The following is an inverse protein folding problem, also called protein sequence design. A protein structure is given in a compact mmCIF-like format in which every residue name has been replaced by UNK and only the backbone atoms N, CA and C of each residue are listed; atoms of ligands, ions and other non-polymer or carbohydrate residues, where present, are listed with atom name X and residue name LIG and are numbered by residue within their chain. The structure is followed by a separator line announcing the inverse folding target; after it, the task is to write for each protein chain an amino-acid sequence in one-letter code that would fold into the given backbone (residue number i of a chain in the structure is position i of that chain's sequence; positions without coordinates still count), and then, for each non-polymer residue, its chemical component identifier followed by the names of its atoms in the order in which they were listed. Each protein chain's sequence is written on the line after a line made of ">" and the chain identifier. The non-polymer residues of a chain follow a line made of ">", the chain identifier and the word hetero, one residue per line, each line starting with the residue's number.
data_IF_976281261099
#
_entry.id   IF_976281261099
#
_cell.length_a   1.000
_cell.length_b   1.000
_cell.length_c   1.000
_cell.angle_alpha   90.00
_cell.angle_beta   90.00
_cell.angle_gamma   90.00
#
_symmetry.space_group_name_H-M   'P 1'
#
loop_
_entity.id
_entity.type
_entity.pdbx_description
1 polymer ?
#
# COMPACT_ATOMS: atom_id res chain seq x y z
N UNK A 1 14.81 5.18 -16.95
CA UNK A 1 14.58 6.26 -16.92
C UNK A 1 15.45 6.96 -15.42
N UNK A 2 15.79 6.15 -14.85
CA UNK A 2 16.63 6.52 -13.48
C UNK A 2 15.92 6.94 -12.45
N UNK A 3 14.70 6.25 -12.11
CA UNK A 3 13.73 6.42 -10.91
C UNK A 3 13.66 5.21 -10.03
N UNK A 4 13.96 4.29 -10.68
CA UNK A 4 14.15 2.84 -9.40
C UNK A 4 15.29 2.65 -9.19
N UNK A 5 16.25 2.95 -8.24
CA UNK A 5 17.47 2.71 -7.47
C UNK A 5 17.97 1.34 -6.97
N UNK A 6 16.61 0.93 -6.30
CA UNK A 6 17.06 -0.50 -5.89
C UNK A 6 16.03 -1.20 -5.49
N UNK A 7 15.84 -2.64 -5.95
CA UNK A 7 14.73 -3.90 -5.66
C UNK A 7 14.90 -4.67 -4.95
N UNK A 8 13.30 -5.25 -4.70
CA UNK A 8 13.69 -6.66 -4.32
C UNK A 8 12.75 -7.56 -4.71
N UNK A 9 12.99 -8.60 -5.54
CA UNK A 9 12.95 -9.49 -6.68
C UNK A 9 12.39 -8.98 -7.70
N UNK A 10 12.40 -7.96 -8.17
CA UNK A 10 11.78 -6.86 -9.75
C UNK A 10 12.09 -8.42 -10.45
N UNK A 11 12.84 -8.83 -10.90
CA UNK A 11 12.91 -9.41 -12.19
C UNK A 11 11.96 -10.85 -12.04
N UNK A 12 11.44 -11.22 -10.84
CA UNK A 12 10.21 -12.31 -11.06
C UNK A 12 8.88 -11.37 -11.77
N UNK A 13 8.73 -10.18 -11.35
CA UNK A 13 7.45 -9.62 -11.98
C UNK A 13 7.74 -9.20 -13.43
N UNK A 14 8.90 -8.72 -14.03
CA UNK A 14 10.03 -8.26 -14.75
C UNK A 14 9.53 -9.94 -16.17
N UNK A 15 9.58 -11.06 -15.33
CA UNK A 15 9.47 -12.44 -15.77
C UNK A 15 8.24 -12.77 -16.60
N UNK A 16 7.10 -12.02 -15.36
CA UNK A 16 5.34 -12.37 -15.93
C UNK A 16 5.47 -11.07 -17.16
N UNK A 17 5.91 -9.93 -17.33
CA UNK A 17 5.45 -8.92 -17.92
C UNK A 17 5.85 -9.79 -19.53
N UNK A 18 7.21 -10.51 -19.28
CA UNK A 18 7.82 -10.86 -20.53
C UNK A 18 6.93 -12.34 -21.06
N UNK A 19 6.56 -13.14 -20.37
CA UNK A 19 5.54 -14.08 -20.44
C UNK A 19 4.50 -14.10 -20.41
N UNK A 20 3.76 -12.93 -20.20
CA UNK A 20 2.75 -12.18 -19.78
C UNK A 20 1.55 -12.96 -19.61
N UNK A 21 2.26 -13.21 -18.06
CA UNK A 21 1.63 -13.93 -17.03
C UNK A 21 0.93 -12.64 -16.30
N UNK A 22 -0.05 -13.17 -15.36
CA UNK A 22 -0.78 -12.09 -14.11
C UNK A 22 0.05 -12.15 -13.32
N UNK A 23 0.04 -10.57 -12.85
CA UNK A 23 0.93 -10.01 -11.91
C UNK A 23 -0.03 -8.58 -11.15
N UNK A 24 0.53 -7.89 -10.12
CA UNK A 24 -0.57 -6.64 -10.06
C UNK A 24 0.74 -5.90 -9.03
N UNK A 25 0.40 -5.24 -8.23
CA UNK A 25 0.70 -3.60 -8.31
C UNK A 25 -0.18 -3.52 -7.15
N UNK A 26 0.28 -3.28 -5.96
CA UNK A 26 0.09 -2.40 -4.95
C UNK A 26 1.10 -1.11 -4.57
N UNK A 27 -0.16 -0.06 -4.27
CA UNK A 27 0.46 1.14 -3.87
C UNK A 27 -0.91 1.87 -2.51
N UNK A 28 0.09 2.45 -1.87
CA UNK A 28 -0.99 3.03 -0.50
C UNK A 28 -0.91 4.73 -0.64
N UNK A 29 -1.61 5.03 -0.25
CA UNK A 29 -1.54 6.49 0.37
C UNK A 29 -2.42 6.80 1.22
N UNK A 30 -1.49 7.64 2.16
CA UNK A 30 -1.73 8.09 3.63
C UNK A 30 -2.75 9.72 3.51
N UNK A 31 -4.49 9.77 3.87
CA UNK A 31 -4.87 10.81 3.42
C UNK A 31 -4.74 11.92 4.28
N UNK A 32 -3.21 12.54 4.97
CA UNK A 32 -2.81 13.61 5.58
C UNK A 32 -2.65 14.73 5.14
N UNK A 33 -3.11 14.71 3.91
CA UNK A 33 -2.44 16.19 3.17
C UNK A 33 -2.66 16.43 2.20
N UNK A 34 -2.18 17.26 0.77
CA UNK A 34 -1.90 17.47 -0.05
C UNK A 34 -1.24 16.84 -0.98
N UNK A 35 -1.37 16.23 -2.24
CA UNK A 35 -0.65 15.81 -3.17
C UNK A 35 0.79 16.66 -3.73
N UNK A 36 1.65 15.88 -3.58
CA UNK A 36 3.03 16.36 -4.38
C UNK A 36 3.77 15.97 -5.09
N UNK A 37 4.93 16.12 -6.15
CA UNK A 37 5.74 15.64 -6.51
C UNK A 37 6.22 13.98 -6.13
N UNK A 38 6.76 13.74 -5.10
CA UNK A 38 6.77 12.65 -4.49
C UNK A 38 5.95 11.37 -4.77
N UNK A 39 4.52 11.69 -4.66
CA UNK A 39 3.46 10.99 -4.78
C UNK A 39 3.45 10.93 -6.50
N UNK A 40 3.59 11.71 -7.21
CA UNK A 40 3.85 12.00 -8.75
C UNK A 40 4.09 10.40 -9.50
N UNK A 41 5.55 11.20 -8.44
CA UNK A 41 6.94 9.58 -8.87
C UNK A 41 6.58 8.41 -8.60
N UNK A 42 5.48 8.04 -8.01
CA UNK A 42 5.06 6.86 -7.51
C UNK A 42 4.03 6.23 -8.31
N UNK A 43 2.76 7.29 -9.33
CA UNK A 43 2.05 7.05 -9.89
C UNK A 43 2.60 6.78 -11.17
N UNK A 44 3.60 7.28 -11.41
CA UNK A 44 4.32 7.43 -12.68
C UNK A 44 4.47 5.64 -13.06
N UNK A 45 5.44 5.33 -11.86
CA UNK A 45 5.53 4.10 -11.61
C UNK A 45 4.72 2.82 -12.18
N UNK A 46 3.34 2.95 -11.00
CA UNK A 46 1.94 2.34 -11.05
C UNK A 46 1.57 2.15 -12.74
N UNK A 47 1.30 3.51 -13.03
CA UNK A 47 1.00 3.84 -14.53
C UNK A 47 1.46 2.74 -15.51
N UNK A 48 3.09 2.94 -15.58
CA UNK A 48 4.14 2.11 -16.20
C UNK A 48 3.46 0.37 -16.45
N UNK A 49 3.47 0.16 -14.75
CA UNK A 49 2.65 -1.63 -14.69
C UNK A 49 1.45 -1.85 -15.16
N UNK A 50 0.75 -0.83 -14.90
CA UNK A 50 -0.37 -0.79 -15.71
C UNK A 50 -0.87 -1.15 -17.03
N UNK A 51 0.16 -0.12 -17.83
CA UNK A 51 0.59 -0.55 -19.48
C UNK A 51 0.86 -1.46 -19.92
N UNK A 52 1.39 -2.50 -18.58
CA UNK A 52 2.14 -3.91 -19.23
C UNK A 52 0.87 -4.83 -18.45
N UNK A 53 0.27 -4.18 -18.24
CA UNK A 53 -1.24 -5.60 -18.19
C UNK A 53 -1.29 -5.80 -16.03
N UNK A 54 -0.77 -4.80 -15.39
CA UNK A 54 -1.02 -4.83 -14.45
C UNK A 54 -2.08 -4.94 -13.32
N UNK A 55 -2.72 -5.72 -12.82
CA UNK A 55 -4.11 -5.70 -11.75
C UNK A 55 -3.55 -4.66 -10.52
N UNK A 56 -4.19 -3.32 -10.61
CA UNK A 56 -3.68 -2.27 -9.76
C UNK A 56 -5.06 -2.75 -8.86
N UNK A 57 -4.12 -1.96 -7.46
CA UNK A 57 -4.81 -1.98 -6.23
C UNK A 57 -4.22 -0.75 -5.36
N UNK A 58 -4.89 0.64 -4.91
CA UNK A 58 -4.77 1.56 -4.32
C UNK A 58 -5.07 1.15 -3.14
N UNK A 59 -4.23 1.11 -1.59
CA UNK A 59 -4.85 1.03 -0.80
C UNK A 59 -5.11 2.58 -0.14
N UNK A 60 -5.98 2.70 0.60
CA UNK A 60 -6.39 4.12 1.46
C UNK A 60 -6.15 3.82 3.10
N UNK A 61 -4.75 4.90 3.63
CA UNK A 61 -4.44 4.03 5.19
C UNK A 61 -5.51 5.07 5.38
N UNK A 62 -6.35 5.17 5.83
CA UNK A 62 -7.25 5.97 6.40
C UNK A 62 -7.23 4.97 7.89
N UNK A 63 -7.12 3.98 8.20
CA UNK A 63 -6.96 3.48 9.98
C UNK A 63 -5.40 4.18 10.62
N UNK A 64 -4.40 3.96 9.49
CA UNK A 64 -2.91 4.95 9.88
C UNK A 64 -3.31 6.00 10.25
N UNK A 65 -3.90 7.14 8.88
CA UNK A 65 -4.11 8.62 9.20
C UNK A 65 -5.17 8.37 11.15
N UNK A 66 -5.88 7.91 11.00
CA UNK A 66 -6.21 7.22 12.35
C UNK A 66 -5.16 7.61 13.56
N UNK A 67 -4.47 6.42 13.46
CA UNK A 67 -3.48 5.99 14.69
C UNK A 67 -2.68 7.61 14.79
N UNK A 68 -2.01 7.90 14.01
CA UNK A 68 -0.67 8.50 13.94
C UNK A 68 -1.22 9.64 13.40
N UNK A 69 -2.20 10.11 12.68
CA UNK A 69 -2.59 12.00 12.83
C UNK A 69 -3.53 12.40 13.09
N UNK A 70 -4.19 12.05 14.10
CA UNK A 70 -5.58 11.82 14.30
C UNK A 70 -6.97 12.45 13.41
N UNK A 71 -6.64 12.07 12.42
CA UNK A 71 -7.37 12.52 10.83
C UNK A 71 -8.96 11.63 11.77
N UNK A 72 -10.26 11.87 11.36
CA UNK A 72 -11.57 11.19 11.07
C UNK A 72 -11.53 10.56 10.06
N UNK A 73 -11.61 9.26 10.21
CA UNK A 73 -11.88 8.77 9.03
C UNK A 73 -12.60 9.09 7.93
N UNK A 74 -13.93 9.93 8.46
CA UNK A 74 -14.68 10.79 7.57
C UNK A 74 -14.03 11.96 6.53
N UNK A 75 -13.12 12.54 7.39
CA UNK A 75 -12.00 13.47 7.09
C UNK A 75 -10.68 13.06 6.29
N UNK A 76 -10.45 11.39 6.33
CA UNK A 76 -9.55 10.85 5.47
C UNK A 76 -10.38 10.42 4.24
N UNK A 77 -11.39 9.94 4.17
CA UNK A 77 -12.29 9.82 3.34
C UNK A 77 -12.43 10.80 2.35
N UNK A 78 -12.69 11.76 2.59
CA UNK A 78 -13.05 12.98 1.45
C UNK A 78 -11.73 13.45 1.37
N UNK A 79 -10.53 13.81 2.26
CA UNK A 79 -9.18 14.49 1.46
C UNK A 79 -8.65 12.90 0.20
N UNK A 80 -8.81 11.18 0.65
CA UNK A 80 -8.28 10.62 -0.31
C UNK A 80 -9.02 10.88 -1.37
N UNK A 81 -10.15 11.02 -1.71
CA UNK A 81 -11.20 11.49 -2.53
C UNK A 81 -11.14 12.98 -3.55
N UNK A 82 -10.98 13.73 -2.77
CA UNK A 82 -10.85 14.65 -3.30
C UNK A 82 -9.02 15.30 -3.82
N UNK A 83 -8.28 15.06 -2.87
CA UNK A 83 -7.12 15.22 -2.83
C UNK A 83 -5.37 14.18 -3.88
N UNK A 84 -6.26 12.64 -3.88
CA UNK A 84 -5.46 11.69 -4.38
C UNK A 84 -6.52 10.84 -5.50
N UNK A 85 -7.50 10.32 -5.04
CA UNK A 85 -8.01 9.87 -6.36
C UNK A 85 -8.13 10.48 -7.41
N UNK A 86 -8.61 11.80 -7.33
CA UNK A 86 -8.99 12.68 -8.81
C UNK A 86 -7.33 12.71 -9.42
N UNK A 87 -6.48 13.15 -8.69
CA UNK A 87 -4.93 13.35 -8.65
C UNK A 87 -4.21 12.17 -9.76
N UNK A 88 -4.46 11.04 -9.08
CA UNK A 88 -4.15 9.83 -9.74
C UNK A 88 -4.77 9.54 -11.25
N UNK A 89 -6.26 9.88 -11.54
CA UNK A 89 -6.95 10.13 -12.67
C UNK A 89 -6.24 10.49 -13.58
N UNK A 90 -6.12 12.17 -13.20
CA UNK A 90 -5.61 13.10 -13.67
C UNK A 90 -3.92 13.18 -14.55
N UNK A 91 -3.26 12.47 -13.56
CA UNK A 91 -1.82 11.72 -13.97
C UNK A 91 -1.78 10.25 -15.07
N UNK A 92 -3.14 9.89 -15.41
CA UNK A 92 -3.24 8.69 -16.79
C UNK A 92 -3.59 7.69 -15.86
N UNK A 93 -3.55 7.41 -14.85
CA UNK A 93 -3.96 5.79 -14.04
C UNK A 93 -5.19 5.62 -14.66
N UNK A 94 -5.51 4.60 -15.01
CA UNK A 94 -6.95 4.30 -15.70
C UNK A 94 -8.00 4.02 -14.50
N UNK A 95 -9.26 4.32 -14.57
CA UNK A 95 -10.19 4.19 -13.25
C UNK A 95 -10.46 2.97 -13.51
N UNK A 96 -10.72 2.79 -14.71
CA UNK A 96 -11.60 1.25 -14.66
C UNK A 96 -11.00 0.02 -14.72
N UNK A 97 -9.48 0.01 -14.52
CA UNK A 97 -9.00 -0.80 -14.45
C UNK A 97 -7.92 -0.74 -12.62
N UNK A 98 -8.12 0.15 -12.18
CA UNK A 98 -7.59 0.34 -10.76
C UNK A 98 -9.00 0.49 -9.88
N UNK A 99 -8.50 -0.67 -8.94
CA UNK A 99 -9.16 -0.83 -7.50
C UNK A 99 -8.50 -0.22 -6.60
N UNK A 100 -9.56 0.63 -6.04
CA UNK A 100 -9.08 1.84 -4.63
C UNK A 100 -10.33 1.04 -3.69
N UNK A 101 -9.41 0.79 -2.17
CA UNK A 101 -10.63 0.48 -1.08
C UNK A 101 -9.83 1.34 -0.04
N UNK A 102 -10.67 1.62 0.84
CA UNK A 102 -10.10 1.77 2.60
C UNK A 102 -10.17 0.80 3.65
N UNK A 103 -8.63 0.93 4.13
CA UNK A 103 -8.25 -0.18 5.71
C UNK A 103 -9.44 -0.09 6.11
N UNK A 104 -10.67 0.69 6.57
CA UNK A 104 -11.15 0.30 7.63
C UNK A 104 -12.74 -0.09 7.11
N UNK A 105 -12.69 -0.28 5.47
CA UNK A 105 -13.79 -0.82 5.01
C UNK A 105 -13.14 -2.20 4.31
N UNK A 106 -12.32 -2.59 5.09
CA UNK A 106 -12.05 -4.11 4.22
C UNK A 106 -11.30 -4.93 5.42
N UNK A 107 -12.57 -5.90 5.60
CA UNK A 107 -12.46 -6.82 6.60
C UNK A 107 -10.79 -8.03 6.55
N UNK A 108 -10.94 -8.47 5.41
CA UNK A 108 -9.76 -9.17 4.84
C UNK A 108 -8.50 -8.73 5.39
N UNK A 109 -8.13 -7.33 5.04
CA UNK A 109 -6.97 -6.72 5.71
C UNK A 109 -6.52 -6.84 7.07
N UNK A 110 -7.94 -6.17 8.11
CA UNK A 110 -7.61 -6.49 9.08
C UNK A 110 -7.48 -8.11 9.97
N UNK A 111 -8.57 -8.98 8.87
CA UNK A 111 -7.76 -10.59 9.37
C UNK A 111 -7.17 -11.00 9.22
N UNK A 112 -6.33 -10.19 8.50
CA UNK A 112 -4.82 -10.98 8.19
C UNK A 112 -3.85 -10.10 9.19
N UNK A 113 -3.94 -8.85 9.55
CA UNK A 113 -3.24 -8.16 10.60
C UNK A 113 -3.23 -8.45 11.73
N UNK A 114 -4.26 -8.84 12.05
CA UNK A 114 -4.35 -10.11 13.24
C UNK A 114 -3.93 -11.42 13.27
N UNK A 115 -3.73 -12.25 12.04
CA UNK A 115 -3.40 -13.17 11.67
C UNK A 115 -1.58 -12.91 11.99
N UNK A 116 -1.13 -12.21 11.25
CA UNK A 116 0.22 -11.86 11.47
C UNK A 116 1.01 -11.17 13.20
N UNK A 117 -0.40 -10.75 13.68
CA UNK A 117 0.20 -10.34 14.86
C UNK A 117 0.64 -11.36 16.10
N UNK A 118 0.09 -13.06 15.04
CA UNK A 118 0.53 -13.87 15.76
C UNK A 118 1.82 -14.13 15.91
N UNK A 119 2.73 -13.80 15.18
CA UNK A 119 4.17 -14.39 14.41
C UNK A 119 5.27 -13.10 14.51
N UNK A 120 4.65 -11.94 15.52
CA UNK A 120 5.60 -10.75 15.70
C UNK A 120 5.73 -10.56 16.92
N UNK A 121 6.33 -9.79 17.91
CA UNK A 121 6.13 -9.68 19.14
C UNK A 121 6.63 -8.07 19.31
N UNK A 122 6.14 -8.00 21.21
CA UNK A 122 6.20 -6.21 20.43
C UNK A 122 7.67 -5.54 20.52
N UNK A 123 8.60 -6.54 21.27
CA UNK A 123 9.73 -5.84 21.31
C UNK A 123 10.86 -5.92 19.86
N UNK A 124 10.26 -6.58 18.97
CA UNK A 124 10.57 -6.21 17.20
C UNK A 124 9.83 -5.04 16.86
N UNK A 125 8.87 -4.75 17.73
CA UNK A 125 8.15 -3.37 16.94
C UNK A 125 9.00 -2.39 17.22
N UNK A 126 9.62 -2.38 18.39
CA UNK A 126 9.99 -1.37 19.73
C UNK A 126 11.43 -1.30 18.69
N UNK A 127 12.07 -2.58 18.30
CA UNK A 127 13.32 -2.54 17.98
C UNK A 127 13.38 -1.42 16.39
N UNK A 128 12.68 -2.08 15.56
CA UNK A 128 12.14 -1.70 14.02
C UNK A 128 11.37 -0.20 14.32
N UNK A 129 10.67 0.25 14.64
CA UNK A 129 9.53 1.40 14.63
C UNK A 129 10.07 2.44 15.74
N UNK A 130 11.25 1.46 16.65
CA UNK A 130 10.81 2.80 17.64
C UNK A 130 9.73 3.58 18.69
N UNK A 131 8.82 1.83 18.81
CA UNK A 131 7.76 2.40 19.92
C UNK A 131 8.27 2.20 21.14
N UNK A 132 7.44 2.90 21.96
CA UNK A 132 7.65 2.34 23.65
C UNK A 132 6.34 2.16 24.34
N UNK A 133 6.41 2.42 25.89
CA UNK A 133 4.75 2.32 26.55
C UNK A 133 3.87 3.07 26.51
N UNK A 134 4.60 4.53 25.79
CA UNK A 134 3.91 5.85 25.45
C UNK A 134 3.16 5.75 24.17
N UNK A 135 3.35 4.77 22.78
CA UNK A 135 3.06 4.65 21.90
C UNK A 135 1.88 3.74 21.82
N UNK A 136 -0.03 4.63 21.28
CA UNK A 136 -1.00 3.96 21.27
C UNK A 136 -1.24 2.92 20.31
N UNK A 137 -1.81 2.07 21.33
CA UNK A 137 -2.53 0.67 20.55
C UNK A 137 -2.71 0.83 19.31
N UNK A 138 -3.18 1.85 18.69
CA UNK A 138 -3.27 1.79 17.55
C UNK A 138 -2.43 1.78 16.16
N UNK A 139 -1.51 2.69 16.62
CA UNK A 139 -0.27 3.05 15.93
C UNK A 139 0.55 1.67 16.21
N UNK A 140 0.34 1.30 17.39
CA UNK A 140 1.37 -0.43 17.19
C UNK A 140 0.79 -1.20 16.31
N UNK A 141 -0.52 -1.56 15.42
CA UNK A 141 -0.90 -2.04 14.98
C UNK A 141 -1.38 -1.64 13.70
N UNK A 142 -0.74 -0.27 13.39
CA UNK A 142 -0.75 0.16 11.96
C UNK A 142 0.50 -0.73 11.13
N UNK A 143 1.62 -1.34 11.42
CA UNK A 143 2.91 -2.00 10.23
C UNK A 143 1.96 -3.78 10.40
N UNK A 144 1.42 -3.87 10.65
CA UNK A 144 0.61 -4.94 10.72
C UNK A 144 -0.95 -5.05 9.89
N UNK A 145 -1.50 -3.77 9.72
CA UNK A 145 -2.51 -3.67 8.92
C UNK A 145 -2.16 -3.42 7.61
N UNK A 146 -0.90 -2.53 7.29
CA UNK A 146 -0.07 -2.19 5.84
C UNK A 146 0.38 -3.74 5.79
N UNK A 147 1.13 -4.59 6.76
CA UNK A 147 1.52 -5.79 5.90
C UNK A 147 0.48 -6.86 5.09
N UNK A 148 -1.32 -6.80 5.91
CA UNK A 148 -1.79 -7.10 5.45
C UNK A 148 -2.50 -6.54 4.22
N UNK A 149 -2.60 -5.59 4.03
CA UNK A 149 -2.43 -4.67 3.02
C UNK A 149 -1.64 -5.03 1.48
N UNK A 150 -0.10 -5.72 1.76
CA UNK A 150 0.65 -6.03 0.75
C UNK A 150 0.21 -7.57 0.44
N UNK A 151 -0.38 -8.48 1.33
CA UNK A 151 -0.84 -9.42 1.07
C UNK A 151 -2.08 -9.57 0.73
N UNK A 152 -2.91 -9.59 0.90
CA UNK A 152 -4.04 -9.25 0.64
C UNK A 152 -4.86 -9.47 -1.01
N UNK A 153 -4.16 -8.95 -1.63
CA UNK A 153 -4.23 -9.11 -3.43
C UNK A 153 -4.00 -10.15 -3.81
N UNK A 154 -3.09 -11.46 -3.09
CA UNK A 154 -3.59 -12.64 -3.42
C UNK A 154 -4.08 -13.76 -3.04
N UNK A 155 -5.24 -13.15 -2.18
CA UNK A 155 -6.16 -13.62 -1.73
C UNK A 155 -6.95 -14.18 -2.53
N UNK A 156 -8.18 -15.61 -2.81
CA UNK A 156 -8.94 -15.90 -3.81
C UNK A 156 -10.03 -15.14 -3.89
N UNK A 157 -9.98 -14.30 -3.55
CA UNK A 157 -11.26 -13.14 -3.59
C UNK A 157 -11.10 -11.82 -3.93
N UNK A 158 -9.36 -11.80 -4.08
CA UNK A 158 -9.00 -10.91 -4.81
C UNK A 158 -8.05 -10.62 -6.12
N UNK A 159 -8.20 -12.06 -6.56
CA UNK A 159 -7.09 -12.42 -7.66
C UNK A 159 -6.09 -13.53 -7.48
N UNK A 160 -6.24 -14.12 -6.46
CA UNK A 160 -5.51 -15.47 -6.25
C UNK A 160 -3.51 -15.26 -6.26
N UNK A 161 -2.83 -16.16 -5.91
CA UNK A 161 -1.86 -15.90 -5.96
C UNK A 161 -1.25 -15.63 -7.23
N UNK A 162 -0.64 -14.36 -7.01
CA UNK A 162 0.31 -14.00 -8.13
C UNK A 162 1.60 -13.07 -7.33
N UNK A 163 2.36 -12.47 -8.23
CA UNK A 163 3.52 -11.45 -7.73
C UNK A 163 2.75 -10.34 -8.09
N UNK A 164 3.19 -9.87 -6.40
CA UNK A 164 2.78 -8.34 -6.18
C UNK A 164 3.46 -6.88 -6.05
N UNK A 165 4.36 -6.30 -7.12
CA UNK A 165 5.00 -5.36 -6.88
C UNK A 165 4.36 -4.53 -6.04
N UNK A 166 4.91 -3.91 -5.01
CA UNK A 166 4.97 -2.50 -4.26
C UNK A 166 5.59 -1.07 -4.71
N UNK A 167 5.33 -0.43 -5.14
CA UNK A 167 6.34 0.95 -5.74
C UNK A 167 6.55 1.49 -4.28
N UNK A 168 7.20 2.19 -3.39
CA UNK A 168 7.52 2.61 -2.03
C UNK A 168 8.76 3.47 -2.26
N UNK A 169 8.91 4.52 -1.31
CA UNK A 169 10.34 5.09 -0.98
C UNK A 169 10.85 4.57 0.03
N UNK A 170 12.16 4.97 -0.38
CA UNK A 170 13.25 4.11 0.52
C UNK A 170 13.25 4.39 2.30
N UNK A 171 12.42 4.94 2.77
CA UNK A 171 11.84 5.27 4.18
C UNK A 171 10.77 3.89 4.76
N UNK A 172 10.26 3.37 3.28
CA UNK A 172 9.29 2.71 3.51
C UNK A 172 9.84 0.99 3.73
N UNK A 173 11.41 0.85 3.63
CA UNK A 173 12.28 -0.59 3.22
C UNK A 173 11.75 -1.24 4.65
N UNK A 174 12.10 -0.50 6.03
CA UNK A 174 12.10 -1.25 7.12
C UNK A 174 10.60 -2.19 7.11
N UNK A 175 9.40 -1.76 6.42
CA UNK A 175 7.78 -2.31 6.00
C UNK A 175 7.80 -3.51 5.30
N UNK A 176 8.76 -3.48 4.34
CA UNK A 176 8.99 -4.75 3.02
C UNK A 176 10.03 -5.62 4.09
N UNK A 177 10.42 -5.70 4.98
CA UNK A 177 11.71 -6.91 5.85
C UNK A 177 10.96 -8.19 6.67
#
# INVERSE_FOLDING_TARGET
>A
RGIVFAHRDLDVVLGCIQRAEPFGVLTGLMPSGRMHLGHSMVIDQVRWFQEQGADITVTVADLEALATRGTSLEEGRKTALNEYVHNYAALGLDPDSTKVYFQSSRPAVQRLAFTLGKRTNLSEFEAIYGFSGETNLAHVQAPLVQAGDIIHPQLEEFGGLRPIVVPVGIDQDPHLR
#
